data_IF_284753689908
#
_entry.id   IF_284753689908
#
_cell.length_a   1.000
_cell.length_b   1.000
_cell.length_c   1.000
_cell.angle_alpha   90.00
_cell.angle_beta   90.00
_cell.angle_gamma   90.00
#
_symmetry.space_group_name_H-M   'P 1'
#
loop_
_entity.id
_entity.type
_entity.pdbx_description
1 polymer ?
#
# COMPACT_ATOMS: atom_id res chain seq x y z
N UNK A 1 -2.14 19.59 11.82
CA UNK A 1 -3.02 19.20 10.95
C UNK A 1 -4.01 17.79 10.47
N UNK A 2 -5.05 17.29 10.64
CA UNK A 2 -5.21 16.56 10.61
C UNK A 2 -5.78 15.89 9.28
N UNK A 3 -4.78 14.98 8.50
CA UNK A 3 -4.71 14.20 7.34
C UNK A 3 -6.35 13.54 7.20
N UNK A 4 -6.99 14.11 5.98
CA UNK A 4 -8.19 13.27 5.91
C UNK A 4 -7.58 11.75 4.99
N UNK A 5 -8.46 11.16 5.99
CA UNK A 5 -8.30 8.96 5.50
C UNK A 5 -8.20 9.30 3.68
N UNK A 6 -9.22 10.09 2.90
CA UNK A 6 -9.19 9.47 1.60
C UNK A 6 -7.84 10.15 0.80
N UNK A 7 -7.46 11.29 1.23
CA UNK A 7 -6.19 11.24 1.24
C UNK A 7 -5.01 10.73 1.30
N UNK A 8 -4.67 9.46 2.41
CA UNK A 8 -3.90 8.80 2.40
C UNK A 8 -4.08 7.62 1.95
N UNK A 9 -5.33 7.13 1.62
CA UNK A 9 -5.46 5.74 0.98
C UNK A 9 -5.23 6.52 -0.69
N UNK A 10 -5.72 7.69 -1.00
CA UNK A 10 -5.46 7.54 -2.50
C UNK A 10 -3.98 7.38 -2.62
N UNK A 11 -2.96 8.05 -1.87
CA UNK A 11 -1.80 7.64 -1.99
C UNK A 11 -0.88 6.93 -2.10
N UNK A 12 -1.24 5.76 -0.86
CA UNK A 12 -1.07 4.31 -1.22
C UNK A 12 -1.84 3.57 -2.09
N UNK A 13 -2.90 4.00 -2.79
CA UNK A 13 -3.32 3.49 -3.75
C UNK A 13 -2.60 3.22 -5.54
N UNK A 14 -2.23 4.73 -6.03
CA UNK A 14 -1.40 5.60 -6.48
C UNK A 14 0.15 4.89 -6.43
N UNK A 15 0.79 4.60 -5.14
CA UNK A 15 1.95 4.22 -4.83
C UNK A 15 1.70 2.29 -5.47
N UNK A 16 1.21 1.59 -4.78
CA UNK A 16 0.86 0.36 -5.47
C UNK A 16 1.06 0.12 -6.64
N UNK A 17 -0.48 0.80 -7.31
CA UNK A 17 -0.13 0.71 -8.54
C UNK A 17 1.15 1.12 -9.23
N UNK A 18 1.95 1.73 -8.73
CA UNK A 18 3.22 2.04 -9.66
C UNK A 18 4.14 1.31 -9.71
N UNK A 19 4.20 0.25 -8.19
CA UNK A 19 4.98 -0.94 -8.35
C UNK A 19 4.27 -1.83 -8.33
N UNK A 20 3.26 -1.98 -9.14
CA UNK A 20 2.54 -2.69 -9.97
C UNK A 20 2.96 -2.78 -11.40
N UNK A 21 2.95 -1.41 -11.76
CA UNK A 21 3.70 -1.16 -13.13
C UNK A 21 5.19 -1.47 -13.59
N UNK A 22 6.04 -1.00 -12.29
CA UNK A 22 7.18 -1.22 -12.44
C UNK A 22 7.70 -3.02 -11.99
N UNK A 23 6.98 -4.07 -11.21
CA UNK A 23 7.41 -4.77 -11.41
C UNK A 23 6.81 -5.77 -12.84
N UNK A 24 5.82 -5.44 -12.99
CA UNK A 24 5.55 -5.76 -14.72
C UNK A 24 6.40 -5.46 -15.49
N UNK A 25 7.02 -3.85 -15.68
CA UNK A 25 8.35 -3.96 -16.57
C UNK A 25 9.11 -4.34 -16.43
N UNK A 26 9.85 -4.81 -15.21
CA UNK A 26 10.81 -5.26 -15.24
C UNK A 26 10.76 -6.94 -15.20
N UNK A 27 9.99 -7.73 -15.06
CA UNK A 27 9.82 -9.14 -14.85
C UNK A 27 10.10 -9.84 -16.57
N UNK A 28 10.99 -10.63 -16.66
CA UNK A 28 11.14 -10.86 -18.20
C UNK A 28 10.16 -12.35 -18.31
N UNK A 29 9.92 -12.82 -17.45
CA UNK A 29 9.26 -14.07 -18.09
C UNK A 29 7.69 -13.87 -17.84
N UNK A 30 7.45 -14.32 -19.41
CA UNK A 30 5.69 -13.72 -19.98
C UNK A 30 4.76 -14.10 -19.22
N UNK A 31 5.14 -15.73 -18.29
CA UNK A 31 4.19 -16.30 -17.63
C UNK A 31 3.93 -15.73 -16.18
N UNK A 32 4.86 -14.77 -15.53
CA UNK A 32 5.01 -14.22 -14.41
C UNK A 32 4.83 -13.19 -14.87
N UNK A 33 4.83 -12.09 -15.57
CA UNK A 33 4.36 -11.04 -16.19
C UNK A 33 2.58 -10.85 -16.18
N UNK A 34 1.96 -12.33 -16.81
CA UNK A 34 0.57 -11.73 -17.03
C UNK A 34 -0.11 -12.13 -15.62
N UNK A 35 1.00 -12.85 -14.68
CA UNK A 35 0.04 -12.72 -13.51
C UNK A 35 -0.20 -11.45 -12.65
N UNK A 36 0.31 -10.60 -13.15
CA UNK A 36 0.07 -9.16 -12.71
C UNK A 36 -0.53 -8.26 -13.44
N UNK A 37 -1.05 -8.86 -14.28
CA UNK A 37 -1.90 -8.07 -15.47
C UNK A 37 -3.40 -7.81 -14.98
N UNK A 38 -3.99 -7.06 -15.02
CA UNK A 38 -5.47 -6.73 -14.39
C UNK A 38 -5.54 -6.97 -13.17
N UNK A 39 -4.68 -6.81 -12.59
CA UNK A 39 -4.49 -7.24 -10.89
C UNK A 39 -4.79 -5.86 -9.79
N UNK A 40 -4.87 -5.15 -10.94
CA UNK A 40 -4.86 -3.35 -10.45
C UNK A 40 -5.83 -3.45 -9.43
N UNK A 41 -7.57 -3.66 -10.39
CA UNK A 41 -8.37 -3.91 -8.67
C UNK A 41 -8.45 -4.32 -7.36
N UNK A 42 -8.02 -5.71 -7.95
CA UNK A 42 -7.93 -6.37 -6.65
C UNK A 42 -6.73 -5.51 -5.75
N UNK A 43 -5.51 -5.24 -6.16
CA UNK A 43 -4.75 -4.44 -5.11
C UNK A 43 -5.38 -3.12 -4.51
N UNK A 44 -6.33 -2.71 -5.29
CA UNK A 44 -6.99 -1.27 -4.63
C UNK A 44 -8.28 -2.24 -3.52
N UNK A 45 -8.53 -3.01 -4.00
CA UNK A 45 -9.86 -3.54 -2.89
C UNK A 45 -9.41 -3.91 -1.11
N UNK A 46 -9.65 -3.80 -0.67
CA UNK A 46 -9.47 -4.94 0.24
C UNK A 46 -9.84 -6.20 0.61
N UNK A 47 -8.78 -7.23 1.00
CA UNK A 47 -9.13 -8.42 0.75
C UNK A 47 -10.30 -9.10 1.14
N UNK A 48 -10.61 -8.50 2.61
CA UNK A 48 -11.60 -8.78 3.05
C UNK A 48 -13.15 -8.54 1.98
N UNK A 49 -13.12 -7.84 1.46
CA UNK A 49 -14.17 -7.33 0.14
C UNK A 49 -14.36 -8.23 -0.57
N UNK A 50 -13.17 -8.87 -1.47
CA UNK A 50 -13.34 -10.18 -2.37
C UNK A 50 -13.64 -11.39 -1.95
N UNK A 51 -14.99 -11.75 -2.34
CA UNK A 51 -15.43 -13.00 -2.21
C UNK A 51 -15.64 -13.95 -2.82
N UNK A 52 -15.26 -13.73 -4.26
CA UNK A 52 -15.19 -14.73 -5.19
C UNK A 52 -13.04 -15.20 -5.11
N UNK A 53 -13.56 -16.83 -4.97
CA UNK A 53 -12.07 -17.68 -4.48
C UNK A 53 -11.22 -17.45 -5.52
N UNK A 54 -11.94 -17.29 -7.06
CA UNK A 54 -10.79 -17.18 -8.42
C UNK A 54 -10.05 -15.58 -7.97
N UNK A 55 -10.78 -14.91 -7.52
CA UNK A 55 -9.98 -13.71 -7.41
C UNK A 55 -9.46 -13.64 -6.39
N UNK A 56 -9.16 -14.23 -4.88
CA UNK A 56 -8.45 -14.62 -3.59
C UNK A 56 -7.22 -15.10 -4.14
N UNK A 57 -7.74 -16.38 -5.28
CA UNK A 57 -6.35 -16.75 -5.84
C UNK A 57 -5.57 -15.94 -6.72
N UNK A 58 -6.36 -15.22 -7.25
CA UNK A 58 -5.47 -14.34 -8.04
C UNK A 58 -4.49 -13.36 -7.68
N UNK A 59 -5.43 -13.01 -6.66
CA UNK A 59 -4.42 -11.84 -5.70
C UNK A 59 -3.18 -12.48 -4.91
N UNK A 60 -3.42 -13.37 -4.45
CA UNK A 60 -2.04 -14.12 -3.43
C UNK A 60 -1.19 -14.52 -4.29
N UNK A 61 -1.72 -15.07 -5.88
CA UNK A 61 -0.27 -15.10 -6.77
C UNK A 61 0.45 -13.91 -7.44
N UNK A 62 -0.10 -12.67 -7.10
CA UNK A 62 0.31 -11.49 -7.44
C UNK A 62 1.14 -11.01 -6.71
N UNK A 63 0.64 -11.27 -4.73
CA UNK A 63 1.21 -10.60 -3.94
C UNK A 63 2.67 -11.88 -3.50
N UNK A 64 2.44 -12.94 -4.08
CA UNK A 64 4.11 -14.15 -3.92
C UNK A 64 4.99 -14.00 -4.68
N UNK A 65 4.50 -13.52 -5.95
CA UNK A 65 5.16 -12.85 -6.97
C UNK A 65 5.84 -11.74 -6.94
N UNK A 66 5.63 -10.65 -6.19
CA UNK A 66 6.38 -9.33 -6.15
C UNK A 66 5.93 -9.14 -4.40
N UNK A 67 7.19 -9.04 -3.64
CA UNK A 67 7.19 -8.97 -2.12
C UNK A 67 7.07 -7.92 -2.22
N UNK A 68 7.87 -6.65 -2.51
CA UNK A 68 7.43 -4.84 -2.46
C UNK A 68 5.93 -4.57 -2.83
N UNK A 69 5.65 -5.26 -3.88
CA UNK A 69 3.87 -5.19 -3.68
C UNK A 69 3.18 -5.94 -2.89
N UNK A 70 3.27 -6.78 -2.37
CA UNK A 70 3.03 -7.71 -1.28
C UNK A 70 3.02 -6.52 -0.09
N UNK A 71 4.24 -6.31 0.38
CA UNK A 71 4.53 -5.56 1.92
C UNK A 71 3.74 -3.97 1.26
N UNK A 72 3.42 -3.80 0.50
CA UNK A 72 2.91 -2.21 -0.37
C UNK A 72 1.02 -2.52 0.29
N UNK A 73 0.70 -3.60 -0.11
CA UNK A 73 -0.45 -3.53 -0.45
C UNK A 73 -1.06 -4.35 1.48
N UNK A 74 -0.10 -5.10 1.92
CA UNK A 74 -0.80 -5.26 3.31
C UNK A 74 -0.61 -3.97 4.43
N UNK A 75 0.64 -3.16 3.76
CA UNK A 75 0.53 -1.64 4.99
C UNK A 75 -0.77 -0.82 4.43
N UNK A 76 -1.16 -0.82 3.19
CA UNK A 76 -2.36 -0.13 2.69
C UNK A 76 -3.31 -0.64 3.43
N UNK A 77 -3.64 -2.14 4.01
CA UNK A 77 -4.86 -3.00 4.26
C UNK A 77 -5.11 -2.32 6.09
N UNK A 78 -3.70 -2.21 6.56
CA UNK A 78 -3.44 -2.04 7.71
C UNK A 78 -4.21 -0.46 8.19
N UNK A 79 -4.00 0.53 7.30
CA UNK A 79 -4.27 2.08 7.68
C UNK A 79 -5.86 2.61 8.60
N UNK A 80 -6.76 1.20 8.32
CA UNK A 80 -7.88 1.11 8.80
C UNK A 80 -7.33 1.05 10.25
N UNK A 81 -6.95 0.21 11.04
CA UNK A 81 -6.06 0.48 12.03
C UNK A 81 -6.12 2.21 12.77
N UNK A 82 -5.52 2.80 12.15
CA UNK A 82 -5.66 4.47 12.42
C UNK A 82 -6.88 4.30 12.97
N UNK A 83 -7.95 4.54 11.88
CA UNK A 83 -9.20 4.55 12.20
C UNK A 83 -10.02 4.06 13.23
N UNK A 84 -9.73 2.94 13.50
CA UNK A 84 -10.27 2.47 14.35
C UNK A 84 -9.55 2.61 16.39
N UNK A 85 -8.97 3.21 16.11
CA UNK A 85 -8.60 3.97 17.65
C UNK A 85 -9.86 4.73 18.20
N UNK A 86 -9.59 4.55 19.53
CA UNK A 86 -11.06 4.83 20.33
C UNK A 86 -10.41 6.31 20.96
N UNK A 87 -9.13 6.85 20.66
CA UNK A 87 -8.93 8.03 21.10
C UNK A 87 -7.63 8.82 20.39
N UNK A 88 -8.05 10.07 20.35
CA UNK A 88 -6.69 10.47 19.11
C UNK A 88 -5.05 10.03 19.72
N UNK A 89 -4.22 9.54 20.83
CA UNK A 89 -3.44 9.28 20.98
C UNK A 89 -2.95 8.29 21.07
N UNK A 90 -4.13 6.93 21.02
CA UNK A 90 -3.68 5.54 20.32
C UNK A 90 -3.70 5.55 19.11
N UNK A 91 -4.43 6.46 17.84
CA UNK A 91 -4.56 6.53 16.93
C UNK A 91 -2.65 6.99 16.36
N UNK A 92 -2.33 8.29 17.06
CA UNK A 92 -1.23 8.78 16.54
C UNK A 92 0.12 7.72 16.86
N UNK A 93 -0.05 6.94 18.56
CA UNK A 93 0.96 5.44 18.12
C UNK A 93 1.01 4.74 16.63
N UNK A 94 -0.74 4.44 16.84
CA UNK A 94 -0.53 3.48 15.55
C UNK A 94 -0.10 4.10 14.07
N UNK A 95 -0.36 5.36 13.96
CA UNK A 95 -0.04 6.26 12.49
C UNK A 95 1.81 6.17 12.40
N UNK A 96 2.43 6.95 13.59
CA UNK A 96 3.59 6.73 13.79
C UNK A 96 4.49 5.22 13.35
N UNK A 97 3.48 4.29 14.08
CA UNK A 97 4.20 2.63 13.94
C UNK A 97 3.82 2.74 12.40
N UNK A 98 2.94 2.80 11.31
CA UNK A 98 3.00 2.73 9.97
C UNK A 98 3.61 3.71 9.44
N UNK A 99 3.84 5.26 9.69
CA UNK A 99 4.71 5.77 8.97
C UNK A 99 6.42 4.63 9.28
N UNK A 100 6.61 4.33 10.44
CA UNK A 100 8.10 3.42 10.29
C UNK A 100 7.95 2.55 9.27
N UNK A 101 6.88 1.70 9.09
CA UNK A 101 6.97 0.44 8.54
C UNK A 101 7.05 0.90 6.72
N UNK A 102 6.14 2.35 6.56
CA UNK A 102 6.61 2.36 5.40
C UNK A 102 7.61 3.02 5.21
N UNK A 103 8.44 3.65 5.75
CA UNK A 103 10.18 4.08 5.31
C UNK A 103 10.62 2.76 5.88
N UNK A 104 10.39 1.36 6.14
CA UNK A 104 11.27 0.53 5.52
C UNK A 104 10.90 -0.11 3.86
N UNK A 105 9.67 0.24 3.93
CA UNK A 105 9.45 -0.16 2.16
C UNK A 105 10.31 0.60 1.62
N UNK A 106 10.85 -0.14 0.60
CA UNK A 106 11.88 0.48 -0.74
C UNK A 106 10.99 1.00 -2.22
N UNK A 107 9.84 2.04 -1.88
CA UNK A 107 8.78 2.63 -2.39
C UNK A 107 9.75 4.13 -3.20
N UNK A 108 9.87 3.90 -4.73
CA UNK A 108 10.40 5.10 -5.33
C UNK A 108 9.95 6.61 -4.98
N UNK A 109 8.52 6.46 -4.88
CA UNK A 109 7.81 7.91 -4.69
C UNK A 109 7.55 8.11 -3.24
N UNK A 110 8.37 8.13 -1.97
CA UNK A 110 8.15 8.09 -0.81
C UNK A 110 7.82 9.38 -0.25
N UNK A 111 8.80 10.24 -1.07
CA UNK A 111 8.84 11.51 -1.07
C UNK A 111 7.82 12.42 -1.01
N UNK A 112 7.15 11.94 -1.84
CA UNK A 112 5.61 12.51 -2.22
C UNK A 112 4.85 12.10 -0.91
N UNK A 113 4.79 10.98 -0.87
CA UNK A 113 3.77 10.95 0.53
C UNK A 113 4.38 11.89 1.66
N UNK A 114 5.78 11.56 1.78
CA UNK A 114 6.35 12.43 3.41
C UNK A 114 6.40 13.78 3.36
N UNK A 115 6.08 14.67 2.19
CA UNK A 115 5.94 16.03 1.89
C UNK A 115 4.68 16.26 2.54
N UNK A 116 3.99 15.39 2.18
CA UNK A 116 2.43 15.35 3.02
C UNK A 116 2.42 14.93 3.92
N UNK A 117 2.41 14.12 4.41
CA UNK A 117 2.45 13.44 5.86
C UNK A 117 2.96 13.78 7.29
N UNK A 118 4.19 14.70 7.02
CA UNK A 118 5.16 14.73 8.15
C UNK A 118 5.36 16.45 8.06
N UNK A 119 4.59 17.67 8.98
CA UNK A 119 4.52 18.87 8.89
C UNK A 119 6.28 19.04 8.60
N UNK A 120 6.63 19.99 8.02
CA UNK A 120 8.04 20.43 7.84
C UNK A 120 8.77 20.45 8.57
N UNK A 121 8.70 20.07 9.68
CA UNK A 121 9.87 20.26 10.65
C UNK A 121 10.78 19.07 11.55
N UNK A 122 10.55 17.94 10.55
CA UNK A 122 11.45 16.69 10.61
C UNK A 122 12.11 16.65 9.60
N UNK A 123 12.33 17.21 8.52
CA UNK A 123 13.63 16.93 7.68
C UNK A 123 14.98 18.27 8.82
N UNK A 124 15.69 17.84 9.30
CA UNK A 124 16.43 18.75 9.98
C UNK A 124 17.51 17.32 10.21
#
# INVERSE_FOLDING_TARGET
MVFDHFHVVKLMNDAIDQIRREGYREEKDLNKRNVLKGTRWLLLCNGKDIFDANFRTRLDNALKLNEQLAQAYYLKESLKEIWMQVNKQEAETVMDEWINRLKNLRCPDWLSLQRHLLPTSLVS
#
